data_IF_188538711337
#
_entry.id   IF_188538711337
#
_cell.length_a   1.000
_cell.length_b   1.000
_cell.length_c   1.000
_cell.angle_alpha   90.00
_cell.angle_beta   90.00
_cell.angle_gamma   90.00
#
_symmetry.space_group_name_H-M   'P 1'
#
loop_
_entity.id
_entity.type
_entity.pdbx_description
1 polymer ?
#
# COMPACT_ATOMS: atom_id res chain seq x y z
N UNK A 1 33.66 63.63 48.47
CA UNK A 1 32.27 64.53 48.38
C UNK A 1 32.87 65.54 46.94
N UNK A 2 32.16 65.82 45.82
CA UNK A 2 32.24 66.79 44.62
C UNK A 2 31.25 66.97 44.25
N UNK A 3 30.82 68.49 44.53
CA UNK A 3 29.38 68.83 43.98
C UNK A 3 28.59 68.57 42.73
N UNK A 4 27.43 68.32 42.62
CA UNK A 4 26.65 67.88 41.38
C UNK A 4 25.97 69.71 41.74
N UNK A 5 27.00 70.28 40.90
CA UNK A 5 26.27 72.03 40.51
C UNK A 5 25.46 71.70 39.43
N UNK A 6 24.13 71.57 39.54
CA UNK A 6 22.95 71.48 38.37
C UNK A 6 23.25 73.21 38.24
N UNK A 7 24.14 73.78 36.93
CA UNK A 7 24.29 75.10 36.61
C UNK A 7 23.20 74.99 35.17
N UNK A 8 22.32 76.23 35.38
CA UNK A 8 21.77 76.92 34.50
C UNK A 8 20.59 76.38 33.70
N UNK A 9 19.22 76.43 34.30
CA UNK A 9 17.84 76.45 33.95
C UNK A 9 18.03 77.66 32.73
N UNK A 10 18.34 77.79 31.83
CA UNK A 10 18.38 78.53 30.61
C UNK A 10 18.82 77.83 29.37
N UNK A 11 18.32 76.97 28.83
CA UNK A 11 18.80 76.86 27.38
C UNK A 11 17.81 75.40 26.98
N UNK A 12 17.33 76.13 25.90
CA UNK A 12 16.47 75.15 25.08
C UNK A 12 17.40 73.73 24.85
N UNK A 13 17.02 72.71 25.78
CA UNK A 13 17.79 71.77 25.42
C UNK A 13 16.54 70.83 25.04
N UNK A 14 16.84 70.51 24.15
CA UNK A 14 15.46 69.56 23.71
C UNK A 14 15.35 68.13 24.35
N UNK A 15 15.31 68.25 25.08
CA UNK A 15 15.27 66.69 26.14
C UNK A 15 14.34 65.50 25.49
N UNK A 16 13.28 65.80 24.08
CA UNK A 16 13.05 65.02 23.43
C UNK A 16 13.87 64.49 23.05
N UNK A 17 14.28 65.51 21.89
CA UNK A 17 15.80 64.88 20.86
C UNK A 17 16.67 63.74 21.24
N UNK A 18 16.94 64.65 23.19
CA UNK A 18 18.20 64.12 23.81
C UNK A 18 17.36 62.21 23.70
N UNK A 19 16.43 62.16 24.27
CA UNK A 19 15.57 61.27 24.33
C UNK A 19 15.41 59.72 23.17
N UNK A 20 15.12 60.79 22.47
CA UNK A 20 15.11 60.16 20.87
C UNK A 20 16.32 59.53 20.76
N UNK A 21 17.48 60.12 20.88
CA UNK A 21 18.58 59.76 20.39
C UNK A 21 19.43 58.47 21.19
N UNK A 22 19.09 58.61 22.50
CA UNK A 22 19.12 57.42 23.57
C UNK A 22 18.62 56.69 23.28
N UNK A 23 17.05 56.66 22.67
CA UNK A 23 16.22 55.28 22.06
C UNK A 23 16.93 54.84 21.01
N UNK A 24 16.87 55.69 19.73
CA UNK A 24 17.74 54.94 18.69
C UNK A 24 18.95 54.50 18.60
N UNK A 25 20.03 55.02 20.03
CA UNK A 25 21.05 54.27 20.25
C UNK A 25 20.30 52.83 20.49
N UNK A 26 19.82 53.02 21.57
CA UNK A 26 19.16 50.81 22.44
C UNK A 26 19.03 50.83 21.62
N UNK A 27 18.08 51.22 20.29
CA UNK A 27 17.24 50.04 18.76
C UNK A 27 18.42 49.55 17.95
N UNK A 28 19.64 50.42 17.81
CA UNK A 28 21.12 49.94 16.95
C UNK A 28 20.97 48.37 17.52
N UNK A 29 20.86 47.59 18.73
CA UNK A 29 21.51 45.93 18.78
C UNK A 29 20.59 45.41 18.14
N UNK A 30 19.24 45.92 18.51
CA UNK A 30 17.52 45.59 17.38
C UNK A 30 17.90 44.97 16.18
N UNK A 31 18.75 46.12 15.62
CA UNK A 31 19.02 45.97 13.69
C UNK A 31 19.62 45.10 13.75
N UNK A 32 20.73 45.21 14.38
CA UNK A 32 22.05 43.78 14.24
C UNK A 32 21.26 42.48 14.23
N UNK A 33 20.81 42.40 15.34
CA UNK A 33 19.79 41.32 15.52
C UNK A 33 18.65 40.56 14.45
N UNK A 34 18.08 42.13 13.60
CA UNK A 34 17.56 41.85 12.73
C UNK A 34 18.05 41.54 11.26
N UNK A 35 19.43 41.91 10.99
CA UNK A 35 20.45 41.54 9.63
C UNK A 35 20.78 40.50 10.10
N UNK A 36 21.42 40.09 10.86
CA UNK A 36 21.77 38.79 11.53
C UNK A 36 20.06 37.45 11.12
N UNK A 37 19.64 37.73 11.85
CA UNK A 37 18.40 37.23 11.75
C UNK A 37 18.13 36.88 9.98
N UNK A 38 18.01 37.94 9.33
CA UNK A 38 17.70 37.64 7.59
C UNK A 38 18.53 37.50 6.74
N UNK A 39 19.66 37.72 7.48
CA UNK A 39 21.46 36.59 6.80
C UNK A 39 21.38 35.42 6.84
N UNK A 40 20.63 34.52 8.18
CA UNK A 40 20.55 33.39 8.31
C UNK A 40 19.62 32.39 7.61
N UNK A 41 18.09 33.56 7.52
CA UNK A 41 17.01 32.98 6.69
C UNK A 41 17.63 32.77 5.47
N UNK A 42 18.25 33.55 4.67
CA UNK A 42 18.74 33.77 3.41
C UNK A 42 19.68 32.49 2.98
N UNK A 43 20.55 32.33 4.00
CA UNK A 43 21.38 30.67 4.55
C UNK A 43 20.57 29.75 4.16
N UNK A 44 19.70 29.60 5.14
CA UNK A 44 18.60 28.29 5.10
C UNK A 44 18.18 28.24 4.09
N UNK A 45 17.23 29.28 3.35
CA UNK A 45 16.79 29.20 2.30
C UNK A 45 17.94 28.36 0.61
N UNK A 46 18.87 29.16 0.99
CA UNK A 46 19.88 28.48 -0.32
C UNK A 46 20.29 26.94 0.47
N UNK A 47 20.73 26.82 1.26
CA UNK A 47 20.98 25.07 1.87
C UNK A 47 19.31 24.50 1.40
N UNK A 48 18.24 24.73 1.71
CA UNK A 48 17.12 23.86 1.47
C UNK A 48 16.74 23.93 -0.09
N UNK A 49 17.11 25.26 -1.17
CA UNK A 49 17.28 24.82 -2.51
C UNK A 49 18.17 24.12 -2.72
N UNK A 50 19.51 23.97 -2.11
CA UNK A 50 20.73 23.09 -2.53
C UNK A 50 19.96 21.49 -2.24
N UNK A 51 19.52 21.53 -1.14
CA UNK A 51 18.97 20.36 -0.71
C UNK A 51 17.84 19.62 -1.72
N UNK A 52 17.22 20.43 -2.17
CA UNK A 52 16.33 19.52 -3.03
C UNK A 52 17.33 19.87 -4.53
N UNK A 53 18.00 20.27 -4.51
CA UNK A 53 19.01 19.90 -6.28
C UNK A 53 19.46 18.75 -6.16
N UNK A 54 20.20 18.76 -5.37
CA UNK A 54 20.70 17.09 -4.66
C UNK A 54 19.84 15.76 -4.42
N UNK A 55 18.48 16.29 -3.87
CA UNK A 55 17.70 14.76 -4.17
C UNK A 55 16.83 14.87 -5.34
N UNK A 56 16.57 15.73 -6.30
CA UNK A 56 16.50 15.64 -7.91
C UNK A 56 17.54 15.03 -8.21
N UNK A 57 18.92 15.40 -8.07
CA UNK A 57 20.13 14.85 -8.60
C UNK A 57 20.39 13.52 -8.63
N UNK A 58 20.09 12.99 -6.77
CA UNK A 58 19.80 11.51 -6.88
C UNK A 58 18.54 10.52 -7.38
N UNK A 59 17.63 11.00 -7.20
CA UNK A 59 16.33 10.45 -7.85
C UNK A 59 16.79 10.09 -9.77
N UNK A 60 17.10 11.05 -10.07
CA UNK A 60 17.52 11.04 -11.47
C UNK A 60 18.71 9.96 -11.80
N UNK A 61 19.49 9.79 -10.56
CA UNK A 61 20.84 9.13 -10.89
C UNK A 61 20.49 7.62 -10.14
N UNK A 62 19.58 7.25 -9.23
CA UNK A 62 19.14 6.12 -8.46
C UNK A 62 18.57 5.17 -9.79
N UNK A 63 17.95 5.09 -10.81
CA UNK A 63 17.68 3.98 -11.83
C UNK A 63 18.49 3.64 -12.60
N UNK A 64 19.69 5.05 -12.88
CA UNK A 64 20.96 4.37 -13.40
C UNK A 64 21.68 3.65 -12.94
N UNK A 65 21.92 3.37 -11.50
CA UNK A 65 22.60 2.89 -10.67
C UNK A 65 22.35 1.17 -10.79
N UNK A 66 20.66 0.62 -11.65
CA UNK A 66 20.58 -0.63 -11.91
C UNK A 66 20.81 -1.38 -12.69
N UNK A 67 21.65 -2.61 -12.76
CA UNK A 67 22.07 -3.09 -14.00
C UNK A 67 20.68 -3.73 -14.80
N UNK A 68 19.90 -3.64 -14.44
CA UNK A 68 18.05 -4.15 -14.55
C UNK A 68 17.71 -2.48 -15.52
N UNK A 69 18.41 -1.69 -15.63
CA UNK A 69 18.03 -0.21 -16.39
C UNK A 69 18.33 -0.55 -17.88
N UNK A 70 19.36 -1.22 -17.54
CA UNK A 70 20.39 -1.28 -19.29
C UNK A 70 20.41 -2.64 -19.49
N UNK A 71 19.78 -3.87 -19.14
CA UNK A 71 19.56 -4.77 -19.55
C UNK A 71 18.04 -5.30 -19.53
N UNK A 72 17.17 -4.31 -19.76
CA UNK A 72 15.78 -4.11 -19.62
C UNK A 72 15.73 -4.85 -21.01
N UNK A 73 14.64 -5.93 -21.12
CA UNK A 73 14.68 -7.01 -22.16
C UNK A 73 12.53 -6.45 -22.82
N UNK A 74 12.50 -6.14 -23.67
CA UNK A 74 10.87 -6.25 -24.22
C UNK A 74 10.59 -7.50 -24.83
N UNK A 75 9.39 -7.80 -24.72
CA UNK A 75 8.88 -9.10 -25.37
C UNK A 75 7.68 -8.83 -26.36
N UNK A 76 8.41 -8.97 -27.38
CA UNK A 76 8.01 -8.82 -28.83
C UNK A 76 6.72 -10.37 -28.87
N UNK A 77 5.39 -9.76 -29.00
CA UNK A 77 4.81 -11.22 -29.66
C UNK A 77 3.98 -11.20 -30.64
N UNK A 78 4.64 -11.80 -31.89
CA UNK A 78 4.46 -12.47 -32.90
C UNK A 78 3.55 -13.00 -33.45
N UNK A 79 2.37 -12.64 -33.99
CA UNK A 79 1.09 -13.58 -34.38
C UNK A 79 0.00 -14.04 -33.13
N UNK A 80 -0.76 -14.06 -33.16
CA UNK A 80 -2.13 -14.71 -32.43
C UNK A 80 -3.29 -14.81 -33.15
N UNK A 81 -3.96 -16.18 -33.18
CA UNK A 81 -4.83 -16.53 -33.94
C UNK A 81 -4.79 -16.26 -35.24
N UNK A 82 -5.94 -16.71 -36.04
CA UNK A 82 -6.50 -16.21 -37.12
C UNK A 82 -7.31 -15.13 -37.51
N UNK A 83 -7.63 -14.57 -35.72
CA UNK A 83 -8.49 -13.47 -35.45
C UNK A 83 -7.93 -12.26 -34.98
N UNK A 84 -6.61 -11.92 -34.80
CA UNK A 84 -5.57 -11.07 -34.89
C UNK A 84 -5.73 -10.45 -33.42
N UNK A 85 -5.93 -10.89 -32.23
CA UNK A 85 -5.74 -10.73 -31.30
C UNK A 85 -4.70 -10.95 -29.79
N UNK A 86 -3.64 -10.57 -29.85
CA UNK A 86 -2.51 -11.16 -28.97
C UNK A 86 -2.94 -11.18 -27.63
N UNK A 87 -3.72 -9.85 -27.06
CA UNK A 87 -3.68 -9.96 -25.61
C UNK A 87 -4.93 -11.11 -25.04
N UNK A 88 -5.51 -11.65 -25.44
CA UNK A 88 -6.26 -12.49 -25.09
C UNK A 88 -5.94 -13.78 -25.01
N UNK A 89 -5.00 -14.32 -25.35
CA UNK A 89 -4.60 -15.90 -24.89
C UNK A 89 -2.89 -16.23 -24.27
N UNK A 90 -2.26 -15.14 -24.27
CA UNK A 90 -1.16 -14.95 -23.56
C UNK A 90 -0.70 -13.79 -23.54
N UNK A 91 -0.04 -13.41 -22.01
CA UNK A 91 0.63 -12.23 -22.07
C UNK A 91 2.20 -12.75 -21.32
N UNK A 92 3.17 -12.15 -21.56
CA UNK A 92 4.71 -12.49 -20.97
C UNK A 92 4.88 -11.56 -20.21
N UNK A 93 6.14 -11.27 -19.42
CA UNK A 93 6.59 -10.35 -19.06
C UNK A 93 8.03 -10.91 -18.56
N UNK A 94 9.03 -10.46 -19.08
CA UNK A 94 10.43 -10.82 -18.92
C UNK A 94 11.29 -10.15 -17.76
N UNK A 95 11.97 -10.38 -17.49
CA UNK A 95 12.91 -9.86 -16.07
C UNK A 95 14.22 -9.58 -17.03
N UNK A 96 15.45 -8.73 -16.58
CA UNK A 96 16.76 -8.23 -17.24
C UNK A 96 17.26 -9.47 -17.12
N UNK A 97 16.96 -10.34 -16.48
CA UNK A 97 18.38 -11.45 -16.34
C UNK A 97 18.03 -12.73 -17.14
N UNK A 98 16.22 -12.67 -18.38
CA UNK A 98 16.40 -13.34 -19.48
C UNK A 98 16.83 -13.81 -20.39
N UNK A 99 17.28 -14.74 -21.15
CA UNK A 99 18.29 -15.12 -22.18
C UNK A 99 17.46 -14.36 -23.60
N UNK A 100 17.79 -13.36 -24.26
CA UNK A 100 17.41 -13.10 -25.74
C UNK A 100 16.93 -14.42 -26.69
N UNK A 101 15.95 -14.71 -26.38
CA UNK A 101 15.61 -15.66 -27.41
C UNK A 101 14.07 -16.11 -27.96
N UNK A 102 13.78 -16.66 -29.28
CA UNK A 102 12.48 -16.45 -29.59
C UNK A 102 11.87 -18.15 -29.62
N UNK A 103 10.76 -18.24 -28.74
CA UNK A 103 10.05 -19.29 -28.03
C UNK A 103 8.37 -19.04 -28.61
N UNK A 104 8.48 -20.62 -29.51
CA UNK A 104 7.13 -21.27 -30.19
C UNK A 104 6.26 -21.58 -29.09
N UNK A 105 5.21 -20.99 -28.63
CA UNK A 105 4.19 -21.54 -27.06
C UNK A 105 2.81 -21.97 -28.13
N UNK A 106 2.42 -23.21 -28.19
CA UNK A 106 1.03 -23.67 -28.70
C UNK A 106 0.37 -23.78 -27.27
N UNK A 107 -0.92 -23.03 -27.16
CA UNK A 107 -1.31 -23.10 -25.73
C UNK A 107 -3.06 -23.83 -26.38
N UNK A 108 -2.76 -25.32 -25.68
CA UNK A 108 -3.70 -26.48 -26.21
C UNK A 108 -4.72 -26.33 -25.18
N UNK A 109 -4.33 -26.11 -24.37
CA UNK A 109 -5.67 -25.88 -23.18
C UNK A 109 -5.40 -24.84 -21.52
N UNK A 110 -6.38 -24.11 -21.47
CA UNK A 110 -6.38 -22.96 -20.71
C UNK A 110 -6.90 -23.95 -19.35
N UNK A 111 -5.70 -23.49 -17.96
CA UNK A 111 -5.91 -24.13 -16.81
C UNK A 111 -7.56 -23.85 -16.24
N UNK A 112 -8.35 -24.36 -16.09
CA UNK A 112 -9.67 -23.89 -15.13
C UNK A 112 -9.72 -24.63 -14.15
N UNK A 113 -10.04 -23.45 -12.92
CA UNK A 113 -10.35 -23.96 -11.64
C UNK A 113 -11.52 -24.24 -11.49
N UNK A 114 -11.62 -25.38 -10.82
CA UNK A 114 -12.91 -25.97 -10.28
C UNK A 114 -13.49 -25.36 -9.49
N UNK A 115 -14.90 -25.51 -9.65
CA UNK A 115 -16.02 -24.80 -8.87
C UNK A 115 -16.84 -26.06 -8.74
N UNK A 116 -17.33 -26.23 -7.19
CA UNK A 116 -18.29 -27.09 -6.89
C UNK A 116 -19.52 -26.33 -6.03
N UNK A 117 -20.72 -26.27 -6.48
CA UNK A 117 -22.25 -25.93 -5.96
C UNK A 117 -22.69 -26.99 -5.49
N UNK A 118 -23.39 -26.52 -4.70
CA UNK A 118 -24.04 -27.55 -3.54
C UNK A 118 -25.46 -26.85 -4.06
N UNK A 119 -26.64 -27.71 -3.42
CA UNK A 119 -27.89 -27.21 -3.55
C UNK A 119 -28.38 -26.00 -2.94
N UNK A 120 -29.40 -25.49 -3.41
CA UNK A 120 -30.07 -24.62 -2.61
C UNK A 120 -30.53 -24.89 -1.47
N UNK A 121 -30.35 -24.11 -0.69
CA UNK A 121 -30.69 -24.34 0.92
C UNK A 121 -31.53 -22.81 1.40
N UNK A 122 -32.43 -23.01 1.84
CA UNK A 122 -32.85 -21.88 2.16
C UNK A 122 -33.24 -21.81 3.91
N UNK A 123 -32.68 -20.69 4.41
CA UNK A 123 -32.45 -20.86 6.33
C UNK A 123 -31.50 -21.62 6.45
N UNK A 124 -31.90 -22.24 7.71
CA UNK A 124 -31.03 -22.81 9.29
C UNK A 124 -30.51 -24.31 8.12
N UNK A 125 -29.07 -25.23 8.23
CA UNK A 125 -28.80 -26.05 7.80
C UNK A 125 -29.69 -27.30 8.37
N UNK A 126 -30.38 -27.08 9.17
CA UNK A 126 -31.62 -28.14 9.95
C UNK A 126 -32.15 -28.96 8.85
N UNK A 127 -32.43 -28.19 7.79
CA UNK A 127 -33.11 -28.88 7.15
C UNK A 127 -32.75 -29.92 5.75
N UNK A 128 -31.08 -29.42 6.02
CA UNK A 128 -30.45 -30.61 4.96
C UNK A 128 -30.17 -32.17 5.88
N UNK A 129 -29.96 -32.19 7.14
CA UNK A 129 -29.90 -33.18 7.77
C UNK A 129 -30.98 -34.01 7.44
N UNK A 130 -30.91 -34.81 6.55
CA UNK A 130 -31.88 -35.76 5.68
C UNK A 130 -31.15 -37.28 5.96
N UNK A 131 -31.70 -38.02 5.83
CA UNK A 131 -31.41 -39.39 5.35
C UNK A 131 -30.87 -39.83 7.24
N UNK A 132 -29.94 -40.87 6.85
CA UNK A 132 -28.77 -40.98 8.22
C UNK A 132 -28.20 -40.03 8.75
N UNK A 133 -28.34 -38.91 7.98
CA UNK A 133 -27.78 -37.57 9.65
C UNK A 133 -28.55 -36.71 9.90
N UNK A 134 -30.48 -37.20 9.54
CA UNK A 134 -31.60 -37.10 10.24
C UNK A 134 -31.19 -37.11 12.08
N UNK A 135 -31.71 -35.93 12.63
CA UNK A 135 -31.69 -35.37 13.86
C UNK A 135 -30.30 -35.34 14.59
N UNK A 136 -29.07 -35.32 14.24
CA UNK A 136 -28.07 -35.03 14.64
C UNK A 136 -27.36 -33.62 14.39
N UNK A 137 -26.78 -33.34 15.78
CA UNK A 137 -26.97 -31.30 15.83
C UNK A 137 -25.51 -30.88 14.77
N UNK A 138 -24.42 -31.85 14.24
CA UNK A 138 -23.51 -31.80 13.75
C UNK A 138 -23.54 -32.48 13.02
N UNK A 139 -22.38 -32.00 11.80
CA UNK A 139 -21.94 -33.60 10.34
C UNK A 139 -20.44 -33.03 10.31
N UNK A 140 -19.80 -33.48 9.42
CA UNK A 140 -18.67 -33.29 9.31
C UNK A 140 -18.10 -33.93 7.87
N UNK A 141 -18.05 -33.18 7.06
CA UNK A 141 -17.37 -33.54 5.63
C UNK A 141 -15.83 -32.87 5.42
N UNK A 142 -15.20 -33.85 4.30
CA UNK A 142 -13.53 -33.82 4.53
C UNK A 142 -13.50 -32.90 3.01
N UNK A 143 -12.76 -31.92 2.48
CA UNK A 143 -12.38 -31.00 1.76
C UNK A 143 -11.25 -31.33 1.18
N UNK A 144 -11.27 -32.59 -0.15
CA UNK A 144 -9.87 -32.40 -0.73
C UNK A 144 -9.55 -31.62 -1.78
N UNK A 145 -8.18 -31.38 -1.81
CA UNK A 145 -7.86 -30.29 -2.79
C UNK A 145 -5.75 -30.68 -3.01
N UNK A 146 -5.45 -30.96 -4.43
CA UNK A 146 -4.03 -31.27 -4.65
C UNK A 146 -3.35 -31.93 -3.61
N UNK A 147 -3.99 -33.16 -3.27
CA UNK A 147 -3.41 -34.06 -2.29
C UNK A 147 -3.75 -33.79 -0.47
N UNK A 148 -4.04 -32.50 -0.51
CA UNK A 148 -4.36 -32.18 0.85
C UNK A 148 -5.63 -32.50 1.33
N UNK A 149 -6.40 -32.26 2.55
CA UNK A 149 -7.27 -32.63 3.27
C UNK A 149 -7.82 -31.96 4.42
N UNK A 150 -8.84 -31.35 4.25
CA UNK A 150 -9.32 -30.65 5.86
C UNK A 150 -11.02 -31.05 5.92
N UNK A 151 -10.95 -31.24 7.52
CA UNK A 151 -12.08 -31.47 7.90
C UNK A 151 -12.91 -30.37 8.32
N UNK A 152 -14.32 -30.45 7.47
CA UNK A 152 -15.12 -29.14 8.19
C UNK A 152 -16.30 -29.77 8.58
N UNK A 153 -16.66 -29.32 9.94
CA UNK A 153 -18.04 -29.79 10.88
C UNK A 153 -18.77 -28.45 10.83
N UNK A 154 -20.01 -29.16 10.16
CA UNK A 154 -21.62 -28.47 10.11
C UNK A 154 -21.98 -28.30 11.07
N UNK A 155 -23.05 -27.43 11.98
CA UNK A 155 -23.94 -27.18 12.75
C UNK A 155 -25.25 -27.58 11.96
N UNK A 156 -26.44 -27.50 12.55
CA UNK A 156 -27.70 -27.64 12.90
C UNK A 156 -28.18 -26.54 12.52
N UNK A 157 -27.20 -25.73 13.66
CA UNK A 157 -28.12 -23.99 13.75
C UNK A 157 -26.98 -23.53 12.66
N UNK A 158 -26.15 -23.57 11.93
CA UNK A 158 -25.31 -22.42 11.27
C UNK A 158 -26.32 -22.32 9.61
N UNK A 159 -25.55 -20.87 9.47
CA UNK A 159 -26.51 -21.07 8.08
C UNK A 159 -25.40 -21.23 6.99
N UNK A 160 -25.92 -21.01 5.45
CA UNK A 160 -24.73 -21.25 4.41
C UNK A 160 -23.70 -20.31 5.10
N UNK A 161 -23.59 -18.99 4.92
CA UNK A 161 -22.89 -17.57 5.38
C UNK A 161 -22.30 -18.05 6.62
N UNK A 162 -22.69 -18.60 7.83
CA UNK A 162 -22.05 -19.06 8.60
C UNK A 162 -20.89 -20.28 8.45
N UNK A 163 -21.31 -21.00 7.45
CA UNK A 163 -19.95 -21.97 7.31
C UNK A 163 -19.15 -21.45 6.36
N UNK A 164 -19.51 -20.92 5.28
CA UNK A 164 -18.89 -20.24 4.31
C UNK A 164 -17.71 -19.43 5.21
N UNK A 165 -17.79 -18.52 6.36
CA UNK A 165 -17.21 -17.67 6.87
C UNK A 165 -16.26 -18.75 7.84
N UNK A 166 -17.01 -20.01 8.28
CA UNK A 166 -16.47 -21.16 9.08
C UNK A 166 -14.96 -21.93 8.38
N UNK A 167 -15.22 -22.11 7.24
CA UNK A 167 -14.43 -22.66 6.08
C UNK A 167 -13.33 -21.71 6.07
N UNK A 168 -13.15 -20.52 5.31
CA UNK A 168 -12.94 -19.23 5.33
C UNK A 168 -11.65 -19.05 6.02
N UNK A 169 -12.51 -19.05 7.57
CA UNK A 169 -11.40 -18.83 8.48
C UNK A 169 -10.49 -20.65 8.79
N UNK A 170 -10.97 -21.05 8.90
CA UNK A 170 -10.09 -22.87 9.19
C UNK A 170 -8.77 -22.66 7.90
N UNK A 171 -9.37 -22.30 7.30
CA UNK A 171 -8.16 -21.83 5.97
C UNK A 171 -6.91 -20.95 6.08
N UNK A 172 -7.48 -20.12 6.53
CA UNK A 172 -6.58 -19.21 7.23
C UNK A 172 -5.74 -19.86 8.25
N UNK A 173 -6.27 -20.36 8.89
CA UNK A 173 -5.70 -20.88 10.49
C UNK A 173 -4.59 -21.52 10.31
N UNK A 174 -4.93 -22.74 9.28
CA UNK A 174 -3.57 -23.83 9.41
C UNK A 174 -2.49 -23.39 8.38
N UNK A 175 -1.39 -24.01 9.31
CA UNK A 175 -0.03 -23.46 8.83
C UNK A 175 -0.16 -24.12 7.09
N UNK A 176 -0.70 -24.59 6.36
CA UNK A 176 -0.90 -25.18 5.07
C UNK A 176 -2.36 -24.84 4.43
N UNK A 177 -2.55 -23.42 3.67
CA UNK A 177 -3.42 -23.61 3.31
C UNK A 177 -4.00 -24.11 2.37
N UNK A 178 -5.30 -24.65 2.45
CA UNK A 178 -6.15 -25.83 1.35
C UNK A 178 -6.39 -24.70 0.12
N UNK A 179 -5.72 -24.53 -0.60
CA UNK A 179 -6.84 -23.36 -1.99
C UNK A 179 -7.66 -23.25 -2.06
N UNK A 180 -8.96 -22.80 -1.56
CA UNK A 180 -10.15 -23.03 -2.10
C UNK A 180 -10.65 -21.90 -1.25
N UNK A 181 -11.49 -21.25 -1.91
CA UNK A 181 -12.52 -20.00 -1.50
C UNK A 181 -13.53 -20.26 -1.45
N UNK A 182 -15.11 -20.48 0.23
CA UNK A 182 -16.10 -20.96 0.08
C UNK A 182 -16.64 -19.32 -0.46
N UNK A 183 -18.00 -19.01 -1.00
CA UNK A 183 -18.97 -17.92 -0.76
C UNK A 183 -19.85 -18.64 -1.37
N UNK A 184 -21.35 -17.90 -1.15
CA UNK A 184 -22.50 -18.16 -0.99
C UNK A 184 -22.95 -16.97 -1.93
N UNK A 185 -23.67 -17.84 -3.06
CA UNK A 185 -24.71 -16.75 -4.27
C UNK A 185 -25.84 -18.01 -3.96
N UNK A 186 -26.94 -16.86 -4.33
CA UNK A 186 -28.44 -17.30 -4.20
C UNK A 186 -28.57 -18.79 -3.74
N UNK A 187 -28.61 -18.85 -2.39
CA UNK A 187 -28.82 -19.69 -1.45
C UNK A 187 -28.14 -21.11 -1.44
N UNK A 188 -27.12 -20.95 -2.61
CA UNK A 188 -26.00 -22.08 -2.73
C UNK A 188 -24.83 -22.20 -1.88
N UNK A 189 -23.89 -22.81 -1.60
CA UNK A 189 -22.73 -22.94 -1.40
C UNK A 189 -22.07 -22.95 -2.16
N UNK A 190 -20.97 -22.26 -2.69
CA UNK A 190 -19.82 -22.49 -3.93
C UNK A 190 -18.80 -22.31 -3.32
N UNK A 191 -17.90 -23.49 -4.03
CA UNK A 191 -16.43 -23.67 -3.43
C UNK A 191 -15.89 -23.67 -4.70
N UNK A 192 -14.80 -22.94 -4.49
CA UNK A 192 -13.87 -22.44 -5.88
C UNK A 192 -12.52 -22.80 -5.36
N UNK A 193 -11.86 -23.69 -6.32
CA UNK A 193 -10.19 -23.87 -6.31
C UNK A 193 -9.12 -22.59 -6.66
N UNK A 194 -8.67 -22.09 -5.80
CA UNK A 194 -7.85 -21.04 -6.04
C UNK A 194 -6.85 -20.99 -7.10
N UNK A 195 -6.41 -22.12 -7.77
CA UNK A 195 -5.96 -22.43 -8.58
C UNK A 195 -6.92 -23.38 -9.76
#
# INVERSE_FOLDING_TARGET
MADFTISGIASGIDWNSMLDRIMEKAKKPAYVVLEKRDTLERKKGLFEEMKVAMQKLQSSLAPMKMDSTYKAKEVEIGRLDSNGSYKGVLTATVNADAEVNVHDLEVLQLARSQVQRSNSITGALSGVFTGPLYGLSSAGFWLSTGGRRLRVTAQATDTLASLAHKINHMLKTQETPVGVTASVVDDRLVLKSDR
#
